data_IF_845930312211
#
_entry.id   IF_845930312211
#
_cell.length_a   1.000
_cell.length_b   1.000
_cell.length_c   1.000
_cell.angle_alpha   90.00
_cell.angle_beta   90.00
_cell.angle_gamma   90.00
#
_symmetry.space_group_name_H-M   'P 1'
#
loop_
_entity.id
_entity.type
_entity.pdbx_description
1 polymer ?
#
# COMPACT_ATOMS: atom_id res chain seq x y z
N UNK A 1 -6.28 32.95 -7.84
CA UNK A 1 -5.19 33.38 -8.05
C UNK A 1 -4.29 31.56 -8.55
N UNK A 2 -4.24 31.37 -9.33
CA UNK A 2 -3.29 30.19 -9.57
C UNK A 2 -2.17 30.29 -9.03
N UNK A 3 -1.36 29.90 -7.94
CA UNK A 3 -0.34 30.15 -7.88
C UNK A 3 1.19 29.12 -8.61
N UNK A 4 1.97 30.07 -9.41
CA UNK A 4 2.97 29.65 -10.66
C UNK A 4 3.64 29.16 -9.43
N UNK A 5 3.89 27.52 -9.70
CA UNK A 5 4.77 27.03 -9.07
C UNK A 5 6.11 26.82 -9.97
N UNK A 6 6.69 27.81 -9.79
CA UNK A 6 8.21 27.95 -10.34
C UNK A 6 8.76 26.74 -9.96
N UNK A 7 9.00 25.93 -11.39
CA UNK A 7 9.78 24.86 -11.35
C UNK A 7 11.13 25.26 -11.22
N UNK A 8 11.86 26.39 -10.97
CA UNK A 8 13.07 26.44 -10.37
C UNK A 8 13.67 26.90 -9.11
N UNK A 9 12.50 26.74 -7.93
CA UNK A 9 12.70 27.45 -6.79
C UNK A 9 13.77 26.41 -6.27
N UNK A 10 14.41 26.86 -5.85
CA UNK A 10 15.77 26.15 -5.22
C UNK A 10 16.15 27.08 -4.24
N UNK A 11 15.95 25.90 -2.76
CA UNK A 11 15.79 26.45 -1.42
C UNK A 11 17.27 25.33 -0.77
N UNK A 12 17.63 26.15 -0.03
CA UNK A 12 18.74 25.46 1.14
C UNK A 12 18.56 24.20 2.00
N UNK A 13 18.69 23.44 2.45
CA UNK A 13 18.48 22.79 3.64
C UNK A 13 18.76 22.96 4.88
N UNK A 14 17.92 23.05 6.15
CA UNK A 14 17.82 24.21 7.24
C UNK A 14 18.96 23.22 8.07
N UNK A 15 19.42 22.22 8.10
CA UNK A 15 20.36 21.06 8.86
C UNK A 15 21.69 21.55 8.19
N UNK A 16 21.81 21.72 6.66
CA UNK A 16 23.20 21.79 6.24
C UNK A 16 23.03 22.92 5.01
N UNK A 17 23.67 24.12 4.76
CA UNK A 17 23.52 24.94 3.88
C UNK A 17 24.01 24.48 2.20
N UNK A 18 24.98 23.83 2.67
CA UNK A 18 25.59 23.31 1.66
C UNK A 18 24.81 22.47 0.71
N UNK A 19 23.92 22.12 1.23
CA UNK A 19 22.45 21.21 0.37
C UNK A 19 21.58 22.40 -0.08
N UNK A 20 21.89 22.52 -1.64
CA UNK A 20 20.85 23.78 -2.66
C UNK A 20 19.57 22.33 -2.97
N UNK A 21 18.71 22.63 -3.31
CA UNK A 21 17.97 21.68 -4.12
C UNK A 21 16.44 22.04 -4.65
N UNK A 22 15.10 21.72 -5.49
CA UNK A 22 14.17 22.15 -5.30
C UNK A 22 13.41 21.75 -4.27
N UNK A 23 12.51 22.76 -4.04
CA UNK A 23 11.73 22.76 -2.92
C UNK A 23 10.59 21.67 -2.62
N UNK A 24 10.35 21.26 -4.23
CA UNK A 24 9.25 19.99 -3.83
C UNK A 24 10.60 18.82 -3.03
N UNK A 25 11.86 18.54 -3.58
CA UNK A 25 12.87 17.71 -3.15
C UNK A 25 13.11 17.74 -1.58
N UNK A 26 12.78 18.97 -1.20
CA UNK A 26 13.36 19.49 0.21
C UNK A 26 12.81 18.56 1.55
N UNK A 27 11.49 18.36 1.31
CA UNK A 27 10.94 17.20 1.83
C UNK A 27 11.34 16.03 2.56
N UNK A 28 12.07 15.36 1.20
CA UNK A 28 11.90 14.09 1.64
C UNK A 28 13.20 14.11 1.66
N UNK A 29 14.51 14.94 1.28
CA UNK A 29 15.70 15.30 2.25
C UNK A 29 15.74 15.49 3.34
N UNK A 30 14.64 16.22 3.81
CA UNK A 30 14.74 16.46 5.38
C UNK A 30 15.05 15.71 6.15
N UNK A 31 14.44 14.26 5.66
CA UNK A 31 14.11 13.21 6.32
C UNK A 31 15.67 12.35 6.27
N UNK A 32 16.08 11.92 6.12
CA UNK A 32 17.23 11.87 5.63
C UNK A 32 18.58 13.05 6.40
N UNK A 33 18.21 14.18 6.39
CA UNK A 33 19.45 15.01 6.78
C UNK A 33 18.82 15.19 8.44
N UNK A 34 17.50 14.95 8.86
CA UNK A 34 17.77 15.01 10.62
C UNK A 34 18.23 13.79 11.04
N UNK A 35 18.71 12.84 10.29
CA UNK A 35 19.52 11.60 11.27
C UNK A 35 20.70 11.85 11.27
N UNK A 36 21.73 12.12 9.85
CA UNK A 36 22.64 12.44 9.97
C UNK A 36 23.29 13.70 10.82
N UNK A 37 22.76 14.91 11.00
CA UNK A 37 22.81 16.12 11.50
C UNK A 37 21.75 16.40 13.09
N UNK A 38 21.84 15.09 13.74
CA UNK A 38 20.74 15.20 14.92
C UNK A 38 21.78 15.54 15.88
N UNK A 39 22.63 15.67 16.09
CA UNK A 39 23.85 16.07 16.86
C UNK A 39 24.33 17.34 17.11
N UNK A 40 24.28 18.07 15.34
CA UNK A 40 25.19 19.03 15.37
C UNK A 40 24.34 19.95 15.08
N UNK A 41 22.90 19.81 14.92
CA UNK A 41 21.84 20.99 14.87
C UNK A 41 20.69 20.47 15.21
N UNK A 42 20.13 21.68 16.66
CA UNK A 42 18.68 21.48 16.99
C UNK A 42 17.97 22.06 15.97
N UNK A 43 17.00 22.18 15.56
CA UNK A 43 16.07 22.63 14.60
C UNK A 43 14.56 22.11 15.37
N UNK A 44 13.67 22.94 15.67
CA UNK A 44 12.19 22.90 16.47
C UNK A 44 11.63 23.16 15.62
N UNK A 45 10.66 22.60 15.22
CA UNK A 45 9.20 22.35 14.30
C UNK A 45 8.09 23.73 14.98
N UNK A 46 8.23 24.68 14.11
CA UNK A 46 6.82 25.87 14.45
C UNK A 46 5.67 24.77 14.57
N UNK A 47 4.57 25.61 15.77
CA UNK A 47 3.42 25.01 16.45
C UNK A 47 2.42 24.79 15.19
N UNK A 48 2.51 25.97 14.60
CA UNK A 48 1.14 26.22 13.19
C UNK A 48 2.24 25.42 11.89
N UNK A 49 2.77 25.43 11.71
CA UNK A 49 3.44 24.44 10.00
C UNK A 49 4.53 24.10 10.31
N UNK A 50 4.39 22.61 10.16
CA UNK A 50 5.64 21.76 10.58
C UNK A 50 6.30 21.51 9.54
N UNK A 51 6.51 22.40 8.12
CA UNK A 51 7.36 22.55 7.10
C UNK A 51 8.16 23.59 7.77
N UNK A 52 8.06 24.05 8.67
CA UNK A 52 9.13 25.63 9.12
C UNK A 52 10.12 24.70 10.78
N UNK A 53 11.22 24.45 9.75
CA UNK A 53 12.54 23.85 10.46
C UNK A 53 13.24 24.84 11.22
N UNK A 54 13.27 25.64 12.09
CA UNK A 54 13.87 26.85 12.79
C UNK A 54 14.83 26.24 13.49
N UNK A 55 16.12 27.22 13.71
CA UNK A 55 17.06 27.02 14.93
C UNK A 55 16.69 27.89 16.18
N UNK A 56 16.81 26.83 17.48
CA UNK A 56 16.30 27.32 18.88
C UNK A 56 16.37 29.01 18.87
N UNK A 57 17.53 29.89 18.89
CA UNK A 57 17.17 31.22 18.83
C UNK A 57 16.52 31.59 18.38
N UNK A 58 15.88 31.90 17.26
CA UNK A 58 15.63 32.44 16.14
C UNK A 58 13.31 31.62 16.34
N UNK A 59 13.71 30.67 17.43
CA UNK A 59 12.32 30.21 17.14
C UNK A 59 10.86 31.23 18.48
N UNK A 60 11.84 31.60 18.88
CA UNK A 60 10.68 32.36 19.83
C UNK A 60 9.77 33.84 18.78
N UNK A 61 11.10 34.35 18.33
CA UNK A 61 10.93 35.36 17.47
C UNK A 61 9.48 34.73 16.08
N UNK A 62 9.66 33.48 15.62
CA UNK A 62 9.05 33.06 14.37
C UNK A 62 7.50 32.99 15.00
N UNK A 63 7.71 32.17 16.42
CA UNK A 63 6.49 31.95 16.58
C UNK A 63 5.52 33.60 17.17
N UNK A 64 6.16 34.36 17.08
CA UNK A 64 5.08 35.79 16.94
C UNK A 64 5.19 36.09 15.39
N UNK A 65 6.12 36.37 14.41
CA UNK A 65 5.66 36.84 13.39
C UNK A 65 5.52 35.83 12.07
N UNK A 66 5.39 34.26 12.30
CA UNK A 66 4.72 33.31 11.18
C UNK A 66 4.16 33.83 10.96
N UNK A 67 4.00 33.56 9.29
CA UNK A 67 2.64 33.62 7.72
C UNK A 67 1.99 32.84 8.45
N UNK A 68 1.89 31.14 8.48
CA UNK A 68 0.44 30.41 9.10
C UNK A 68 -0.03 31.16 10.38
N UNK A 69 0.41 31.83 11.37
CA UNK A 69 -0.41 31.58 12.76
C UNK A 69 -1.76 32.63 11.85
N UNK A 70 -1.53 33.12 10.91
CA UNK A 70 -2.37 34.51 10.44
C UNK A 70 -3.63 33.14 10.10
N UNK A 71 -3.40 32.20 9.45
CA UNK A 71 -5.02 31.28 9.19
C UNK A 71 -5.51 31.23 10.63
N UNK A 72 -4.99 29.99 11.86
CA UNK A 72 -5.52 29.99 12.83
C UNK A 72 -6.11 31.38 13.31
N UNK A 73 -5.71 32.53 13.11
CA UNK A 73 -6.31 33.57 14.13
C UNK A 73 -7.42 33.72 13.46
N UNK A 74 -7.48 34.01 11.93
CA UNK A 74 -8.53 34.20 11.27
C UNK A 74 -9.79 33.47 11.41
N UNK A 75 -9.43 32.01 11.34
CA UNK A 75 -10.54 31.10 11.53
C UNK A 75 -11.00 30.89 13.20
N UNK A 76 -10.50 31.97 14.21
CA UNK A 76 -11.10 31.42 15.36
C UNK A 76 -11.54 33.19 15.26
N UNK A 77 -11.52 34.10 14.23
CA UNK A 77 -12.16 35.67 14.64
C UNK A 77 -12.74 35.87 14.01
N UNK A 78 -12.93 35.44 12.95
CA UNK A 78 -13.53 35.48 11.33
C UNK A 78 -14.76 34.97 12.26
N UNK A 79 -15.85 36.32 11.58
CA UNK A 79 -17.50 35.84 11.78
C UNK A 79 -18.01 34.44 10.74
N UNK A 80 -18.74 33.78 11.23
CA UNK A 80 -19.40 32.36 11.18
C UNK A 80 -20.30 33.36 9.92
N UNK A 81 -19.75 32.76 8.11
CA UNK A 81 -20.07 32.98 7.10
C UNK A 81 -21.66 33.56 7.36
N UNK A 82 -22.63 34.46 7.21
CA UNK A 82 -23.90 34.48 6.89
C UNK A 82 -24.19 34.03 5.09
N UNK A 83 -25.33 32.73 5.93
CA UNK A 83 -25.63 31.65 5.07
C UNK A 83 -26.76 32.41 4.24
N UNK A 84 -26.40 33.16 3.21
CA UNK A 84 -27.41 34.17 1.89
C UNK A 84 -28.63 33.28 1.51
N UNK A 85 -29.75 33.42 1.50
CA UNK A 85 -30.50 32.65 -0.08
C UNK A 85 -29.44 32.43 -0.87
N UNK A 86 -28.89 33.07 -1.77
CA UNK A 86 -28.32 32.42 -2.90
C UNK A 86 -27.24 31.41 -2.87
N UNK A 87 -26.68 31.20 -1.22
CA UNK A 87 -25.73 30.73 -0.72
C UNK A 87 -26.22 29.27 -0.08
N UNK A 88 -28.15 29.26 -0.12
CA UNK A 88 -28.92 28.00 0.04
C UNK A 88 -29.26 27.36 -0.74
N UNK A 89 -28.68 25.66 -1.54
CA UNK A 89 -29.58 25.44 -2.30
C UNK A 89 -30.76 24.73 -1.93
N UNK A 90 -31.31 24.80 -2.97
CA UNK A 90 -32.82 23.64 -2.35
C UNK A 90 -32.06 22.67 -2.03
N UNK A 91 -32.72 22.08 -1.20
CA UNK A 91 -32.61 20.28 -0.82
C UNK A 91 -32.77 19.46 -1.95
N UNK A 92 -31.48 18.86 -2.03
CA UNK A 92 -31.27 17.69 -3.28
C UNK A 92 -31.63 16.46 -2.85
N UNK A 93 -32.72 16.05 -3.07
CA UNK A 93 -33.72 14.58 -2.54
C UNK A 93 -32.87 13.66 -4.00
N UNK A 94 -32.04 12.92 -3.30
CA UNK A 94 -31.55 11.71 -3.82
C UNK A 94 -32.30 11.03 -3.82
N UNK A 95 -32.81 9.85 -5.07
CA UNK A 95 -33.35 8.78 -5.29
C UNK A 95 -32.50 7.55 -4.52
N UNK A 96 -31.83 7.78 -4.77
CA UNK A 96 -30.46 6.32 -4.09
C UNK A 96 -29.81 7.49 -2.83
N UNK A 97 -29.97 6.33 -1.17
CA UNK A 97 -29.74 6.79 -0.25
C UNK A 97 -28.89 5.58 -0.11
N UNK A 98 -26.97 5.87 -0.04
CA UNK A 98 -26.33 4.84 0.41
C UNK A 98 -26.19 4.10 1.43
N UNK A 99 -26.99 4.85 3.09
CA UNK A 99 -27.41 4.31 4.13
C UNK A 99 -28.57 3.49 3.84
N UNK A 100 -29.54 3.99 3.01
CA UNK A 100 -30.53 2.24 2.79
C UNK A 100 -29.83 1.41 1.73
N UNK A 101 -28.99 1.17 1.59
CA UNK A 101 -28.28 -0.21 0.74
C UNK A 101 -28.83 -1.47 1.91
N UNK A 102 -30.39 -1.89 1.05
CA UNK A 102 -30.77 -2.96 1.81
C UNK A 102 -29.51 -3.92 1.97
N UNK A 103 -29.60 -4.56 3.29
CA UNK A 103 -28.65 -5.05 3.65
C UNK A 103 -27.56 -6.67 3.21
N UNK A 104 -26.81 -6.25 2.19
CA UNK A 104 -26.66 -7.41 1.20
C UNK A 104 -26.05 -8.53 2.04
N UNK A 105 -26.04 -9.71 2.03
CA UNK A 105 -25.04 -10.62 2.68
C UNK A 105 -23.74 -10.04 1.79
N UNK A 106 -23.13 -10.67 3.09
CA UNK A 106 -21.31 -10.46 3.34
C UNK A 106 -20.90 -11.21 1.70
N UNK A 107 -19.88 -10.70 0.56
CA UNK A 107 -19.40 -11.32 -0.20
C UNK A 107 -18.73 -12.49 0.63
N UNK A 108 -19.02 -13.97 0.49
CA UNK A 108 -18.32 -15.04 0.62
C UNK A 108 -17.30 -15.64 -0.77
N UNK A 109 -15.75 -15.32 -0.37
CA UNK A 109 -14.94 -16.33 -1.55
C UNK A 109 -15.05 -17.37 -2.08
N UNK A 110 -15.27 -18.41 -1.05
CA UNK A 110 -15.36 -19.61 -1.17
C UNK A 110 -16.35 -20.26 -2.10
N UNK A 111 -17.71 -18.98 -2.11
CA UNK A 111 -18.84 -19.54 -2.79
C UNK A 111 -18.71 -19.24 -4.06
N UNK A 112 -17.76 -17.84 -4.43
CA UNK A 112 -17.75 -17.32 -5.85
C UNK A 112 -16.44 -18.48 -6.29
N UNK A 113 -15.58 -18.94 -5.12
CA UNK A 113 -14.76 -19.78 -6.04
C UNK A 113 -14.93 -21.40 -6.56
N UNK A 114 -16.16 -21.91 -5.88
CA UNK A 114 -17.03 -22.92 -6.43
C UNK A 114 -17.97 -22.13 -7.56
N UNK A 115 -18.21 -21.36 -7.60
CA UNK A 115 -19.05 -21.38 -9.14
C UNK A 115 -18.99 -20.97 -10.18
N UNK A 116 -17.65 -19.94 -9.95
CA UNK A 116 -16.80 -19.04 -10.95
C UNK A 116 -16.07 -19.80 -11.74
N UNK A 117 -15.75 -19.91 -12.94
CA UNK A 117 -14.82 -20.33 -13.90
C UNK A 117 -12.92 -20.09 -13.93
N UNK A 118 -12.82 -20.27 -12.83
CA UNK A 118 -11.54 -20.73 -12.04
C UNK A 118 -10.91 -22.00 -11.84
N UNK A 119 -9.53 -22.22 -12.04
CA UNK A 119 -8.83 -23.44 -11.99
C UNK A 119 -8.44 -23.08 -10.19
N UNK A 120 -8.85 -24.57 -9.34
CA UNK A 120 -8.52 -24.16 -8.23
C UNK A 120 -7.02 -25.20 -7.61
N UNK A 121 -6.11 -25.33 -7.41
CA UNK A 121 -5.66 -25.93 -6.99
C UNK A 121 -5.55 -26.78 -5.19
N UNK A 122 -5.66 -28.51 -5.03
CA UNK A 122 -5.57 -28.97 -3.88
C UNK A 122 -4.76 -29.09 -3.41
N UNK A 123 -3.99 -27.72 -2.15
CA UNK A 123 -2.70 -27.64 -1.57
C UNK A 123 -2.98 -28.38 -0.11
N UNK A 124 -2.15 -29.22 0.54
CA UNK A 124 -1.84 -29.71 1.53
C UNK A 124 -2.60 -31.23 1.61
N UNK A 125 -3.49 -31.54 0.43
CA UNK A 125 -4.34 -32.97 0.26
C UNK A 125 -3.42 -34.21 0.04
N UNK A 126 -3.42 -35.13 0.93
CA UNK A 126 -2.81 -36.46 0.78
C UNK A 126 -3.17 -37.18 -0.99
N UNK A 127 -2.84 -37.74 -1.46
CA UNK A 127 -2.29 -38.18 -3.04
C UNK A 127 -3.83 -38.43 -3.44
N UNK A 128 -4.61 -39.43 -2.41
CA UNK A 128 -6.07 -39.47 -2.87
C UNK A 128 -6.88 -38.94 -2.86
N UNK A 129 -7.00 -37.69 -1.57
CA UNK A 129 -7.93 -36.79 -1.33
C UNK A 129 -7.57 -35.73 -3.19
N UNK A 130 -5.97 -35.34 -3.34
CA UNK A 130 -6.03 -34.06 -4.60
C UNK A 130 -6.05 -35.35 -6.25
N UNK A 131 -6.32 -36.36 -5.79
CA UNK A 131 -7.24 -36.98 -7.11
C UNK A 131 -8.50 -36.76 -6.95
N UNK A 132 -9.50 -36.83 -6.15
CA UNK A 132 -10.83 -37.00 -6.05
C UNK A 132 -10.80 -35.36 -5.82
N UNK A 133 -10.52 -34.66 -6.03
CA UNK A 133 -10.53 -33.11 -5.80
C UNK A 133 -10.24 -32.67 -7.40
N UNK A 134 -9.20 -33.10 -8.28
CA UNK A 134 -8.60 -32.62 -9.37
C UNK A 134 -9.95 -33.50 -10.45
N UNK A 135 -10.46 -34.86 -9.97
CA UNK A 135 -11.72 -35.96 -10.67
C UNK A 135 -12.74 -34.34 -10.58
N UNK A 136 -13.13 -34.02 -9.74
CA UNK A 136 -14.26 -33.21 -8.88
C UNK A 136 -14.52 -31.77 -10.33
N UNK A 137 -13.59 -31.40 -9.95
CA UNK A 137 -13.05 -29.97 -10.74
C UNK A 137 -13.23 -30.15 -11.93
N UNK A 138 -12.59 -31.50 -12.74
CA UNK A 138 -13.00 -31.79 -14.16
C UNK A 138 -14.51 -31.88 -14.50
N UNK A 139 -14.93 -32.97 -13.43
CA UNK A 139 -16.23 -32.79 -14.10
C UNK A 139 -17.02 -31.13 -13.71
N UNK A 140 -16.54 -30.37 -12.95
CA UNK A 140 -17.29 -28.92 -12.85
C UNK A 140 -16.75 -28.21 -14.07
N UNK A 141 -15.46 -28.50 -14.75
CA UNK A 141 -15.36 -27.39 -15.83
C UNK A 141 -15.55 -28.04 -17.23
N UNK A 142 -16.17 -29.65 -17.15
CA UNK A 142 -16.15 -30.26 -18.47
C UNK A 142 -17.40 -30.66 -18.76
N UNK A 143 -18.18 -30.75 -17.33
CA UNK A 143 -19.26 -31.37 -17.42
C UNK A 143 -19.70 -33.22 -17.30
N UNK A 144 -20.94 -33.92 -17.25
CA UNK A 144 -21.15 -34.60 -16.72
C UNK A 144 -20.88 -35.90 -17.80
N UNK A 145 -20.44 -35.31 -18.67
CA UNK A 145 -20.55 -36.48 -20.20
C UNK A 145 -18.67 -35.90 -20.30
N UNK A 146 -17.98 -35.93 -19.35
CA UNK A 146 -16.69 -36.25 -19.38
C UNK A 146 -16.52 -37.83 -19.18
N UNK A 147 -16.09 -38.52 -20.36
CA UNK A 147 -15.49 -39.58 -19.78
C UNK A 147 -13.76 -39.56 -19.67
N UNK A 148 -13.77 -40.46 -18.32
CA UNK A 148 -12.26 -40.42 -18.16
C UNK A 148 -11.26 -41.64 -19.12
N UNK A 149 -11.30 -40.84 -20.20
CA UNK A 149 -10.36 -41.95 -21.03
C UNK A 149 -8.95 -42.60 -20.83
N UNK A 150 -9.25 -43.46 -20.19
CA UNK A 150 -7.91 -44.92 -20.10
C UNK A 150 -6.73 -44.15 -20.23
N UNK A 151 -6.06 -43.61 -19.48
CA UNK A 151 -4.56 -43.33 -19.95
C UNK A 151 -3.92 -45.13 -20.32
N UNK A 152 -3.54 -45.12 -21.51
CA UNK A 152 -2.47 -46.18 -21.54
C UNK A 152 -1.33 -47.06 -20.83
N UNK A 153 -0.99 -47.88 -20.02
CA UNK A 153 -0.48 -48.33 -19.24
C UNK A 153 1.11 -47.67 -19.49
N UNK A 154 1.71 -47.40 -18.38
CA UNK A 154 2.60 -46.83 -18.54
C UNK A 154 4.13 -47.77 -18.74
N UNK A 155 4.46 -47.89 -20.15
CA UNK A 155 5.62 -48.51 -20.06
C UNK A 155 6.69 -48.89 -19.10
N UNK A 156 6.79 -50.30 -18.53
CA UNK A 156 8.44 -50.07 -17.78
C UNK A 156 9.29 -49.33 -18.43
N UNK A 157 9.71 -48.22 -17.83
CA UNK A 157 11.04 -47.60 -17.88
C UNK A 157 12.10 -48.65 -17.15
N UNK A 158 12.94 -48.66 -17.98
CA UNK A 158 14.19 -49.48 -17.76
C UNK A 158 15.02 -48.66 -17.04
N UNK A 159 14.94 -49.12 -15.89
CA UNK A 159 15.35 -48.34 -14.37
C UNK A 159 17.06 -48.97 -14.64
N UNK A 160 18.08 -48.21 -15.56
CA UNK A 160 19.22 -48.51 -15.56
C UNK A 160 19.30 -46.98 -13.83
N UNK A 161 19.72 -47.83 -12.54
CA UNK A 161 20.22 -46.53 -11.55
C UNK A 161 21.76 -45.78 -12.13
N UNK A 162 21.35 -44.30 -12.29
CA UNK A 162 22.54 -43.90 -12.84
C UNK A 162 23.07 -43.49 -11.58
N UNK A 163 24.24 -43.74 -11.41
CA UNK A 163 25.20 -43.76 -9.95
C UNK A 163 25.13 -42.51 -9.67
N UNK A 164 25.32 -42.51 -8.09
CA UNK A 164 25.05 -41.03 -7.35
C UNK A 164 26.63 -40.83 -7.17
N UNK A 165 26.91 -38.94 -7.59
CA UNK A 165 28.46 -39.11 -7.17
C UNK A 165 29.03 -39.47 -6.00
N UNK A 166 27.97 -39.47 -5.08
CA UNK A 166 28.72 -39.55 -3.49
C UNK A 166 28.62 -41.38 -2.75
N UNK A 167 29.43 -42.11 -3.32
CA UNK A 167 29.91 -42.62 -2.02
C UNK A 167 30.86 -42.38 -1.29
N UNK A 168 30.49 -41.77 0.04
CA UNK A 168 31.55 -41.31 1.05
C UNK A 168 32.17 -42.74 1.29
N UNK A 169 33.30 -42.97 1.36
CA UNK A 169 34.01 -43.58 2.65
C UNK A 169 33.39 -44.26 2.95
N UNK A 170 33.77 -45.66 2.95
CA UNK A 170 34.21 -47.05 3.90
C UNK A 170 35.58 -47.11 4.30
N UNK A 171 35.13 -46.33 5.79
CA UNK A 171 36.09 -46.43 6.52
C UNK A 171 37.02 -47.69 6.86
N UNK A 172 38.06 -47.61 6.59
CA UNK A 172 39.09 -48.79 7.61
C UNK A 172 40.43 -48.66 7.30
N UNK A 173 40.59 -48.13 8.80
CA UNK A 173 41.58 -49.09 10.04
C UNK A 173 42.06 -50.29 9.09
N UNK A 174 43.63 -49.91 8.93
CA UNK A 174 44.37 -49.77 10.02
C UNK A 174 45.99 -49.19 9.09
#
# INVERSE_FOLDING_TARGET
>A
MMDNYDESDMVYCPYNKEHKMLRKKLQQHILKCRVIYKDTVELMVCPFNKSHLIPEPQFFQHTKSCEDRNIIVHYQTSAPSVINEDTRHPKIESEENWDDDDRVPDYDPQVYCSTANIVREPNGLFPAQRKAFIEQEKRRHFGEDYEEEKKPPKAKSRADPRPTPYESSRRQQF
#
